data_IF_058273998473
#
_entry.id   IF_058273998473
#
_cell.length_a   1.000
_cell.length_b   1.000
_cell.length_c   1.000
_cell.angle_alpha   90.00
_cell.angle_beta   90.00
_cell.angle_gamma   90.00
#
_symmetry.space_group_name_H-M   'P 1'
#
loop_
_entity.id
_entity.type
_entity.pdbx_description
1 polymer ?
#
# COMPACT_ATOMS: atom_id res chain seq x y z
N UNK A 1 -9.95 -5.77 15.39
CA UNK A 1 -8.84 -5.49 15.33
C UNK A 1 -8.04 -6.04 14.17
N UNK A 2 -7.42 -5.72 13.03
CA UNK A 2 -6.90 -6.85 12.63
C UNK A 2 -5.80 -7.83 12.81
N UNK A 3 -5.67 -8.70 12.29
CA UNK A 3 -4.55 -9.60 12.91
C UNK A 3 -3.32 -9.02 11.80
N UNK A 4 -2.12 -9.72 12.87
CA UNK A 4 -0.37 -9.67 12.18
C UNK A 4 -0.34 -10.43 11.18
N UNK A 5 -1.12 -11.62 10.86
CA UNK A 5 -1.16 -12.09 9.19
C UNK A 5 -1.80 -11.61 8.49
N UNK A 6 -2.30 -10.55 8.22
CA UNK A 6 -2.89 -9.72 7.66
C UNK A 6 -1.60 -8.96 6.74
N UNK A 7 -0.49 -9.20 7.35
CA UNK A 7 0.56 -8.28 6.79
C UNK A 7 1.13 -9.25 5.99
N UNK A 8 1.32 -8.44 4.47
CA UNK A 8 2.09 -9.40 3.35
C UNK A 8 2.73 -9.33 2.96
N UNK A 9 3.91 -8.37 3.81
CA UNK A 9 4.81 -7.76 3.54
C UNK A 9 5.55 -6.30 4.34
N UNK A 10 6.71 -6.48 4.38
CA UNK A 10 7.29 -4.58 4.74
C UNK A 10 8.44 -4.42 3.81
N UNK A 11 8.40 -3.18 3.69
CA UNK A 11 9.68 -2.72 2.61
C UNK A 11 10.37 -1.57 3.26
N UNK A 12 11.46 -1.25 3.10
CA UNK A 12 12.40 0.00 3.44
C UNK A 12 11.89 1.03 2.44
N UNK A 13 12.05 0.87 0.96
CA UNK A 13 11.46 2.18 0.12
C UNK A 13 10.12 2.44 -0.21
N UNK A 14 9.42 3.71 -0.47
CA UNK A 14 8.46 3.82 -0.58
C UNK A 14 8.12 3.05 -2.28
N UNK A 15 9.15 3.04 -3.47
CA UNK A 15 9.45 2.49 -4.90
C UNK A 15 8.97 1.31 -4.05
N UNK A 16 9.50 0.21 -3.66
CA UNK A 16 9.58 -1.11 -3.31
C UNK A 16 7.54 -1.35 -3.03
N UNK A 17 7.27 -0.77 -2.19
CA UNK A 17 6.01 -0.79 -1.41
C UNK A 17 4.98 -0.50 -2.58
N UNK A 18 5.43 0.69 -3.13
CA UNK A 18 4.12 1.10 -4.41
C UNK A 18 4.42 0.21 -5.49
N UNK A 19 5.58 -0.56 -5.83
CA UNK A 19 5.51 -1.58 -6.94
C UNK A 19 4.54 -3.16 -6.62
N UNK A 20 4.91 -3.09 -5.45
CA UNK A 20 3.77 -4.57 -4.84
C UNK A 20 2.78 -3.75 -5.16
N UNK A 21 2.07 -2.26 -4.77
CA UNK A 21 0.61 -1.86 -5.05
C UNK A 21 0.36 -2.24 -6.22
N UNK A 22 1.88 -1.62 -7.20
CA UNK A 22 1.05 -1.85 -8.48
C UNK A 22 0.81 -3.46 -9.13
N UNK A 23 1.70 -4.13 -8.61
CA UNK A 23 1.45 -5.55 -8.87
C UNK A 23 0.08 -6.07 -8.82
N UNK A 24 -0.38 -5.94 -7.47
CA UNK A 24 -2.17 -6.33 -6.76
C UNK A 24 -2.49 -5.47 -7.58
N UNK A 25 -2.82 -4.63 -8.08
CA UNK A 25 -3.32 -3.86 -8.87
C UNK A 25 -3.76 -4.49 -10.70
N UNK A 26 -2.28 -4.60 -10.88
CA UNK A 26 -2.14 -5.27 -12.25
C UNK A 26 -3.15 -6.63 -11.94
N UNK A 27 -2.84 -7.38 -10.76
CA UNK A 27 -3.52 -9.11 -11.00
C UNK A 27 -5.10 -8.74 -10.29
N UNK A 28 -5.75 -7.73 -10.05
CA UNK A 28 -6.77 -7.98 -9.86
C UNK A 28 -7.73 -7.14 -11.29
N UNK A 29 -6.73 -6.01 -11.88
CA UNK A 29 -7.61 -4.92 -12.98
C UNK A 29 -8.40 -6.24 -13.94
N UNK A 30 -8.41 -7.27 -14.60
CA UNK A 30 -9.60 -8.07 -15.22
C UNK A 30 -10.90 -7.68 -14.40
N UNK A 31 -10.95 -7.56 -13.32
CA UNK A 31 -11.85 -8.47 -12.47
C UNK A 31 -12.85 -6.59 -11.58
N UNK A 32 -11.66 -5.42 -12.18
CA UNK A 32 -12.56 -3.81 -11.67
C UNK A 32 -13.85 -3.90 -12.26
N UNK A 33 -14.79 -3.60 -11.97
CA UNK A 33 -16.30 -3.00 -11.92
C UNK A 33 -16.68 -2.17 -12.67
N UNK A 34 -15.17 -1.30 -12.89
CA UNK A 34 -15.04 0.14 -13.78
C UNK A 34 -13.83 0.11 -14.58
N UNK A 35 -14.36 0.47 -15.46
CA UNK A 35 -13.70 0.35 -17.14
C UNK A 35 -12.56 1.44 -16.62
N UNK A 36 -12.79 2.59 -15.91
CA UNK A 36 -11.83 4.21 -16.10
C UNK A 36 -11.06 3.39 -14.90
N UNK A 37 -11.42 2.87 -14.00
CA UNK A 37 -10.25 2.34 -12.99
C UNK A 37 -9.11 1.22 -13.37
N UNK A 38 -9.76 0.61 -14.05
CA UNK A 38 -8.56 -0.57 -15.12
C UNK A 38 -7.69 -0.21 -15.73
N UNK A 39 -7.97 1.42 -16.28
CA UNK A 39 -7.14 1.86 -17.48
C UNK A 39 -5.57 2.00 -16.84
N UNK A 40 -5.00 1.45 -17.90
CA UNK A 40 -3.14 1.27 -17.17
C UNK A 40 -2.44 2.36 -16.97
N UNK A 41 -2.96 3.63 -17.63
CA UNK A 41 -2.72 5.29 -17.17
C UNK A 41 -3.00 5.60 -15.55
N UNK A 42 -4.44 5.38 -15.71
CA UNK A 42 -5.35 5.49 -14.36
C UNK A 42 -4.19 4.72 -12.87
N UNK A 43 -3.73 3.45 -13.32
CA UNK A 43 -2.94 2.64 -12.68
C UNK A 43 -1.62 3.25 -12.11
N UNK A 44 -0.72 3.47 -13.04
CA UNK A 44 0.13 4.16 -13.06
C UNK A 44 0.31 5.39 -12.32
N UNK A 45 -0.98 6.41 -12.54
CA UNK A 45 -0.92 7.24 -11.92
C UNK A 45 -0.84 7.36 -10.04
N UNK A 46 -2.25 6.13 -9.60
CA UNK A 46 -2.20 5.51 -8.48
C UNK A 46 -0.72 5.05 -7.96
N UNK A 47 -0.08 4.66 -8.68
CA UNK A 47 0.81 3.82 -8.07
C UNK A 47 2.10 5.24 -7.74
N UNK A 48 2.32 6.14 -8.62
CA UNK A 48 3.30 7.44 -8.63
C UNK A 48 2.62 8.50 -7.80
N UNK A 49 1.38 8.57 -6.88
CA UNK A 49 0.84 9.10 -6.14
C UNK A 49 1.00 8.53 -4.78
N UNK A 50 1.27 7.05 -4.75
CA UNK A 50 1.48 6.19 -3.69
C UNK A 50 3.11 6.53 -3.39
N UNK A 51 4.06 6.15 -4.57
CA UNK A 51 5.61 6.46 -3.74
C UNK A 51 5.72 8.33 -3.33
N UNK A 52 5.24 9.05 -3.91
CA UNK A 52 5.45 10.23 -3.38
C UNK A 52 4.62 10.12 -1.67
N UNK A 53 3.10 9.79 -1.50
CA UNK A 53 2.77 9.45 -0.39
C UNK A 53 3.47 8.97 0.89
N UNK A 54 3.96 7.85 0.85
CA UNK A 54 4.67 6.83 1.27
C UNK A 54 5.72 8.16 1.73
N UNK A 55 6.67 8.56 0.70
CA UNK A 55 7.60 9.10 0.97
C UNK A 55 8.53 10.30 1.88
N UNK A 56 6.82 10.75 2.05
CA UNK A 56 6.69 11.68 2.80
C UNK A 56 6.18 11.25 4.19
N UNK A 57 5.80 10.01 4.08
CA UNK A 57 5.45 9.69 5.80
C UNK A 57 3.64 9.02 5.83
N UNK A 58 3.61 9.09 4.87
CA UNK A 58 1.97 9.29 4.62
C UNK A 58 1.98 7.64 4.79
N UNK A 59 0.00 7.61 4.64
CA UNK A 59 -0.07 6.07 4.73
C UNK A 59 -1.16 5.86 3.33
N UNK A 60 -1.20 4.73 2.58
CA UNK A 60 -1.91 4.57 1.35
C UNK A 60 -3.41 3.62 1.96
N UNK A 61 -4.04 4.21 1.35
CA UNK A 61 -5.43 3.12 1.94
C UNK A 61 -6.67 3.25 0.73
N UNK A 62 -6.13 2.37 0.07
CA UNK A 62 -7.46 2.08 -1.32
C UNK A 62 -8.48 0.95 -1.27
N UNK A 63 -9.63 0.89 -2.24
CA UNK A 63 -11.17 0.01 -1.96
C UNK A 63 -10.95 0.04 -3.39
N UNK A 64 -11.01 -0.68 -3.97
CA UNK A 64 -11.78 -0.83 -5.25
C UNK A 64 -13.16 -1.94 -5.63
N UNK A 65 -13.93 -2.29 -6.12
CA UNK A 65 -15.19 -2.77 -6.13
C UNK A 65 -14.45 -3.82 -7.21
N UNK A 66 -14.59 -5.35 -6.96
CA UNK A 66 -14.66 -5.85 -8.54
C UNK A 66 -15.87 -6.44 -8.51
N UNK A 67 -15.84 -7.44 -9.48
CA UNK A 67 -17.32 -8.32 -9.80
C UNK A 67 -18.16 -8.13 -8.33
N UNK A 68 -19.47 -7.71 -8.45
CA UNK A 68 -19.99 -7.74 -7.15
C UNK A 68 -20.46 -9.39 -6.70
N UNK A 69 -20.74 -9.31 -5.36
CA UNK A 69 -20.30 -7.90 -4.40
C UNK A 69 -18.71 -8.37 -3.92
N UNK A 70 -18.20 -9.11 -4.80
CA UNK A 70 -16.47 -9.04 -3.94
C UNK A 70 -15.60 -7.37 -4.11
N UNK A 71 -15.22 -7.28 -2.88
CA UNK A 71 -14.23 -5.97 -2.84
C UNK A 71 -12.59 -5.99 -2.34
N UNK A 72 -11.69 -5.41 -3.42
CA UNK A 72 -10.41 -5.39 -2.95
C UNK A 72 -9.94 -3.96 -2.12
N UNK A 73 -9.58 -4.69 -0.93
CA UNK A 73 -8.94 -3.45 -0.19
C UNK A 73 -7.46 -3.54 0.37
N UNK A 74 -6.94 -2.70 -0.31
CA UNK A 74 -5.52 -2.68 -0.25
C UNK A 74 -5.08 -1.23 1.10
N UNK A 75 -3.76 -1.35 2.05
CA UNK A 75 -3.16 -0.65 2.44
C UNK A 75 -2.23 -0.61 2.89
N UNK A 76 -1.41 0.20 2.52
CA UNK A 76 0.49 0.56 3.20
C UNK A 76 0.51 1.53 4.20
N UNK A 77 1.10 1.21 5.10
CA UNK A 77 1.22 1.75 6.25
C UNK A 77 2.39 2.06 6.81
N UNK A 78 2.81 3.32 6.55
CA UNK A 78 4.33 4.12 6.62
C UNK A 78 5.01 4.72 8.08
N UNK A 79 5.34 3.48 8.71
CA UNK A 79 6.38 3.69 10.00
C UNK A 79 7.33 4.86 10.21
N UNK A 80 7.81 4.92 9.04
CA UNK A 80 8.88 5.81 9.07
C UNK A 80 9.30 6.78 7.70
N UNK A 81 9.38 8.05 7.46
CA UNK A 81 9.32 8.57 8.63
C UNK A 81 7.49 8.98 9.17
N UNK A 82 7.32 8.70 10.43
CA UNK A 82 6.11 8.99 11.43
C UNK A 82 6.12 10.33 11.51
N UNK A 83 5.36 11.03 10.88
CA UNK A 83 5.33 12.82 10.99
C UNK A 83 4.51 12.78 12.00
N UNK A 84 3.13 11.55 12.72
CA UNK A 84 2.38 12.04 13.51
C UNK A 84 2.75 12.04 14.51
N UNK A 85 4.36 10.93 14.76
CA UNK A 85 4.57 10.79 16.45
C UNK A 85 6.24 10.52 15.66
N UNK A 86 7.00 11.54 15.39
CA UNK A 86 8.45 11.62 15.15
C UNK A 86 9.54 10.64 15.98
N UNK A 87 9.21 11.13 17.07
CA UNK A 87 10.08 10.19 17.99
C UNK A 87 9.63 8.62 18.34
N UNK A 88 8.85 8.15 17.45
CA UNK A 88 8.44 6.79 17.67
C UNK A 88 9.58 6.27 16.63
N UNK A 89 10.05 5.10 17.03
CA UNK A 89 10.55 4.22 16.08
C UNK A 89 10.00 3.57 15.22
N UNK A 90 10.24 3.10 13.77
CA UNK A 90 9.49 2.53 13.18
C UNK A 90 9.29 0.41 13.73
N UNK A 91 8.63 -0.12 14.21
CA UNK A 91 8.49 -1.34 14.88
C UNK A 91 9.01 -2.32 14.39
N UNK A 92 9.61 -2.19 13.00
CA UNK A 92 10.85 -3.10 12.47
C UNK A 92 11.97 -3.34 12.94
N UNK A 93 12.13 -2.05 13.28
CA UNK A 93 13.66 -1.45 13.68
C UNK A 93 13.86 -2.12 14.75
N UNK A 94 12.52 -1.81 15.85
CA UNK A 94 12.70 -2.46 17.30
C UNK A 94 13.00 -4.09 17.21
N UNK A 95 12.60 -4.75 16.30
CA UNK A 95 12.22 -6.54 16.44
C UNK A 95 13.98 -6.79 15.10
N UNK A 96 14.67 -5.75 15.10
CA UNK A 96 16.04 -5.93 14.45
C UNK A 96 17.14 -6.02 15.32
N UNK A 97 17.08 -5.55 16.06
CA UNK A 97 17.43 -4.82 17.98
C UNK A 97 17.72 -6.32 18.52
N UNK A 98 16.41 -7.07 18.56
CA UNK A 98 16.82 -8.43 19.36
C UNK A 98 17.24 -9.47 18.52
N UNK A 99 18.22 -9.65 17.50
CA UNK A 99 19.09 -10.24 16.78
C UNK A 99 20.21 -10.25 16.99
#
# INVERSE_FOLDING_TARGET
MKSSTSILGTWEQPKEAAAWLGDRLAEYAPRFDSDAVRETTHLSMVVDSAVERLGWGGDVSLGVYLERPSFLSLALVTCSPNRSAPELVCPRRLASDCL
#
